data_IF_887045129999
#
_entry.id   IF_887045129999
#
_cell.length_a   1.000
_cell.length_b   1.000
_cell.length_c   1.000
_cell.angle_alpha   90.00
_cell.angle_beta   90.00
_cell.angle_gamma   90.00
#
_symmetry.space_group_name_H-M   'P 1'
#
loop_
_entity.id
_entity.type
_entity.pdbx_description
1 polymer ?
#
# COMPACT_ATOMS: atom_id res chain seq x y z
N UNK A 1 -42.42 8.25 -11.74
CA UNK A 1 -41.32 8.40 -10.69
C UNK A 1 -41.05 7.01 -9.87
N UNK A 2 -40.05 6.56 -10.79
CA UNK A 2 -39.82 5.19 -9.92
C UNK A 2 -38.62 4.47 -10.80
N UNK A 3 -37.42 5.35 -10.52
CA UNK A 3 -36.03 4.72 -11.91
C UNK A 3 -35.88 3.10 -11.12
N UNK A 4 -35.62 2.15 -11.90
CA UNK A 4 -35.59 0.69 -12.11
C UNK A 4 -34.62 0.19 -11.04
N UNK A 5 -35.09 -1.00 -9.76
CA UNK A 5 -33.89 -1.57 -9.18
C UNK A 5 -32.72 -1.77 -9.54
N UNK A 6 -32.30 -2.64 -10.54
CA UNK A 6 -31.52 -3.20 -10.85
C UNK A 6 -30.28 -2.37 -11.88
N UNK A 7 -30.88 -0.88 -11.73
CA UNK A 7 -29.58 0.26 -12.20
C UNK A 7 -29.06 0.71 -11.02
N UNK A 8 -29.83 0.76 -9.69
CA UNK A 8 -29.08 0.93 -8.27
C UNK A 8 -28.07 0.19 -8.05
N UNK A 9 -28.64 -1.04 -8.01
CA UNK A 9 -27.68 -2.08 -7.41
C UNK A 9 -26.58 -2.26 -8.49
N UNK A 10 -26.02 -2.12 -9.88
CA UNK A 10 -25.12 -2.11 -10.72
C UNK A 10 -24.31 -1.10 -10.27
N UNK A 11 -24.89 0.15 -9.96
CA UNK A 11 -24.32 0.92 -9.56
C UNK A 11 -23.77 1.02 -7.95
N UNK A 12 -24.37 0.37 -6.95
CA UNK A 12 -23.47 -0.13 -5.61
C UNK A 12 -22.56 -1.01 -5.93
N UNK A 13 -22.85 -1.68 -6.81
CA UNK A 13 -21.41 -3.12 -7.16
C UNK A 13 -20.10 -2.37 -7.81
N UNK A 14 -20.29 -1.58 -8.76
CA UNK A 14 -19.16 -0.84 -9.48
C UNK A 14 -18.65 0.15 -8.25
N UNK A 15 -19.08 0.44 -7.44
CA UNK A 15 -18.40 1.58 -6.16
C UNK A 15 -18.17 0.88 -5.36
N UNK A 16 -18.75 0.27 -4.88
CA UNK A 16 -17.89 -1.37 -3.74
C UNK A 16 -16.58 -1.54 -4.28
N UNK A 17 -16.87 -2.18 -5.39
CA UNK A 17 -15.54 -2.79 -6.20
C UNK A 17 -14.60 -1.73 -6.34
N UNK A 18 -14.75 -0.47 -6.90
CA UNK A 18 -13.75 0.42 -7.15
C UNK A 18 -13.05 1.16 -6.06
N UNK A 19 -14.03 1.46 -4.54
CA UNK A 19 -13.77 1.41 -3.14
C UNK A 19 -12.49 1.05 -2.41
N UNK A 20 -13.02 -0.57 -3.12
CA UNK A 20 -12.11 -1.55 -2.57
C UNK A 20 -11.22 -1.74 -3.28
N UNK A 21 -10.63 -1.63 -4.61
CA UNK A 21 -9.91 -1.50 -5.09
C UNK A 21 -8.68 -0.06 -5.20
N UNK A 22 -9.25 1.25 -4.31
CA UNK A 22 -8.47 2.17 -4.17
C UNK A 22 -8.20 2.05 -2.92
N UNK A 23 -8.65 1.49 -2.19
CA UNK A 23 -8.83 1.67 -0.45
C UNK A 23 -7.02 0.32 -0.38
N UNK A 24 -7.22 -0.76 -1.70
CA UNK A 24 -6.51 -1.95 -1.10
C UNK A 24 -5.08 -1.27 -2.42
N UNK A 25 -4.64 -0.04 -2.36
CA UNK A 25 -3.71 0.33 -3.30
C UNK A 25 -3.45 -0.02 -4.90
N UNK A 26 -4.23 -0.59 -5.73
CA UNK A 26 -4.64 -0.58 -6.62
C UNK A 26 -4.47 0.31 -7.76
N UNK A 27 -3.78 0.42 -9.15
CA UNK A 27 -3.56 1.02 -9.87
C UNK A 27 -4.97 2.14 -10.37
N UNK A 28 -4.40 3.65 -10.37
CA UNK A 28 -5.89 4.40 -10.28
C UNK A 28 -6.42 3.79 -11.38
N UNK A 29 -5.80 3.71 -13.13
CA UNK A 29 -6.00 3.05 -14.39
C UNK A 29 -6.83 1.53 -14.51
N UNK A 30 -6.67 1.03 -13.56
CA UNK A 30 -7.46 -0.43 -13.15
C UNK A 30 -8.37 -0.44 -12.23
N UNK A 31 -8.48 0.76 -11.47
CA UNK A 31 -9.51 1.19 -10.84
C UNK A 31 -11.13 1.31 -12.03
N UNK A 32 -9.87 2.07 -12.72
CA UNK A 32 -11.57 3.36 -13.61
C UNK A 32 -12.00 2.35 -14.55
N UNK A 33 -11.05 1.82 -15.36
CA UNK A 33 -11.22 0.16 -16.29
C UNK A 33 -12.43 -0.81 -15.72
N UNK A 34 -11.64 -0.79 -14.31
CA UNK A 34 -12.39 -2.09 -14.20
C UNK A 34 -13.91 -1.76 -13.66
N UNK A 35 -14.24 -0.47 -13.15
CA UNK A 35 -15.45 0.57 -12.72
C UNK A 35 -16.69 0.57 -14.21
N UNK A 36 -15.43 0.82 -15.37
CA UNK A 36 -16.36 1.13 -16.40
C UNK A 36 -16.49 -0.50 -17.21
N UNK A 37 -15.80 -1.54 -17.05
CA UNK A 37 -15.94 -2.98 -17.38
C UNK A 37 -17.31 -3.34 -16.65
N UNK A 38 -17.37 -3.12 -15.42
CA UNK A 38 -18.80 -3.68 -14.77
C UNK A 38 -19.78 -3.02 -15.14
N UNK A 39 -20.02 -1.70 -15.74
CA UNK A 39 -21.32 -0.79 -15.96
C UNK A 39 -21.44 -1.13 -17.45
N UNK A 40 -20.38 -1.53 -18.23
CA UNK A 40 -20.60 -1.80 -19.52
C UNK A 40 -21.57 -3.10 -19.53
N UNK A 41 -21.21 -4.06 -18.88
CA UNK A 41 -21.76 -5.08 -18.64
C UNK A 41 -23.23 -5.36 -18.47
N UNK A 42 -23.51 -4.43 -17.60
CA UNK A 42 -24.77 -3.93 -16.93
C UNK A 42 -25.34 -3.09 -17.92
N UNK A 43 -25.28 -3.06 -19.28
CA UNK A 43 -26.22 -1.91 -20.21
C UNK A 43 -25.84 -0.28 -20.22
N UNK A 44 -24.88 -0.02 -19.31
CA UNK A 44 -24.21 1.06 -18.83
C UNK A 44 -23.32 2.01 -19.79
N UNK A 45 -23.44 2.01 -20.82
CA UNK A 45 -22.39 2.70 -22.01
C UNK A 45 -21.94 3.79 -22.21
N UNK A 46 -22.31 4.53 -21.78
CA UNK A 46 -22.03 6.44 -20.91
C UNK A 46 -21.95 6.88 -19.60
N UNK A 47 -20.74 5.76 -19.32
CA UNK A 47 -20.46 5.95 -17.81
C UNK A 47 -19.12 5.96 -17.67
N UNK A 48 -18.86 7.44 -16.90
CA UNK A 48 -17.84 8.40 -16.83
C UNK A 48 -17.09 7.79 -15.01
N UNK A 49 -16.02 7.54 -15.27
CA UNK A 49 -15.36 7.32 -14.00
C UNK A 49 -13.78 8.29 -13.42
N UNK A 50 -13.86 8.67 -12.23
CA UNK A 50 -12.54 9.34 -12.34
C UNK A 50 -12.62 9.15 -10.80
N UNK A 51 -11.10 8.70 -10.78
CA UNK A 51 -10.69 8.00 -9.35
C UNK A 51 -9.18 8.87 -9.13
N UNK A 52 -9.29 9.37 -7.85
CA UNK A 52 -8.15 9.90 -7.43
C UNK A 52 -8.00 9.57 -5.90
N UNK A 53 -6.42 9.46 -5.31
CA UNK A 53 -6.36 9.16 -4.18
C UNK A 53 -7.20 9.28 -2.86
N UNK A 54 -8.06 10.23 -3.40
CA UNK A 54 -8.90 10.72 -2.02
C UNK A 54 -10.30 10.19 -2.44
N UNK A 55 -11.17 10.16 -3.33
CA UNK A 55 -12.13 9.89 -3.75
C UNK A 55 -12.23 9.21 -5.19
N UNK A 56 -13.17 8.45 -5.54
CA UNK A 56 -14.07 8.18 -6.79
C UNK A 56 -15.09 8.92 -6.90
N UNK A 57 -15.41 9.40 -8.46
CA UNK A 57 -16.34 9.68 -8.75
C UNK A 57 -17.13 9.15 -9.71
N UNK A 58 -18.32 8.94 -10.02
CA UNK A 58 -19.01 8.17 -11.43
C UNK A 58 -19.67 8.74 -11.34
N UNK A 59 -20.02 9.16 -12.77
CA UNK A 59 -22.06 9.27 -13.54
C UNK A 59 -22.32 9.04 -14.83
N UNK A 60 -23.18 9.14 -15.07
CA UNK A 60 -23.63 8.69 -16.21
C UNK A 60 -24.15 9.97 -17.45
N UNK A 61 -23.70 9.81 -18.46
CA UNK A 61 -23.82 11.09 -19.45
C UNK A 61 -25.25 10.82 -19.92
N UNK A 62 -25.87 12.61 -19.68
CA UNK A 62 -27.19 12.60 -20.24
C UNK A 62 -28.23 12.56 -19.40
N UNK A 63 -27.76 12.03 -18.03
CA UNK A 63 -28.45 12.01 -16.84
C UNK A 63 -28.41 12.61 -15.43
N UNK A 64 -29.02 12.54 -14.84
CA UNK A 64 -28.64 13.69 -13.15
C UNK A 64 -28.09 12.01 -12.20
N UNK A 65 -27.58 10.80 -12.65
CA UNK A 65 -27.18 10.33 -11.91
C UNK A 65 -25.37 10.43 -11.76
N UNK A 66 -25.12 10.65 -10.10
CA UNK A 66 -24.20 10.71 -10.11
C UNK A 66 -23.94 10.25 -8.88
N UNK A 67 -22.49 9.45 -8.70
CA UNK A 67 -22.32 9.22 -7.25
C UNK A 67 -20.54 9.79 -6.79
N UNK A 68 -20.30 9.88 -5.64
CA UNK A 68 -19.06 9.50 -5.10
C UNK A 68 -18.89 9.59 -3.54
N UNK A 69 -17.69 8.75 -3.83
CA UNK A 69 -17.43 7.67 -2.61
C UNK A 69 -15.24 8.29 -2.40
N UNK A 70 -15.77 9.38 -0.72
CA UNK A 70 -14.48 8.95 -0.28
C UNK A 70 -13.51 8.11 -0.13
N UNK A 71 -12.42 8.21 0.22
CA UNK A 71 -10.93 7.24 0.05
C UNK A 71 -10.57 7.34 1.73
N UNK A 72 -10.65 6.86 2.74
CA UNK A 72 -10.06 7.28 4.21
C UNK A 72 -8.75 6.83 4.39
N UNK A 73 -8.56 5.31 4.11
CA UNK A 73 -6.98 4.66 4.47
C UNK A 73 -6.73 3.97 3.21
N UNK A 74 -5.75 4.37 2.36
CA UNK A 74 -5.36 3.02 1.27
C UNK A 74 -4.33 2.33 2.56
N UNK A 75 -4.91 0.76 2.25
CA UNK A 75 -4.18 0.15 2.52
C UNK A 75 -3.74 -1.17 1.91
N UNK A 76 -2.48 -1.44 1.37
CA UNK A 76 -1.94 -2.24 0.69
C UNK A 76 -2.39 -3.59 0.47
N UNK A 77 -3.24 -4.22 0.32
CA UNK A 77 -3.69 -5.34 0.19
C UNK A 77 -4.09 -6.05 -1.27
N UNK A 78 -2.79 -6.72 -1.55
CA UNK A 78 -3.13 -7.40 -3.33
C UNK A 78 -4.03 -8.34 -3.19
N UNK A 79 -4.33 -8.85 -1.88
CA UNK A 79 -5.17 -10.14 -1.90
C UNK A 79 -6.75 -9.94 -2.35
N UNK A 80 -6.93 -8.46 -1.66
CA UNK A 80 -8.33 -8.12 -2.10
C UNK A 80 -8.57 -7.65 -3.13
N UNK A 81 -7.22 -6.91 -3.89
CA UNK A 81 -7.23 -6.77 -5.41
C UNK A 81 -7.34 -7.82 -6.52
N UNK A 82 -6.80 -9.34 -6.18
CA UNK A 82 -6.81 -10.10 -6.70
C UNK A 82 -8.56 -10.63 -6.85
N UNK A 83 -9.07 -10.99 -5.62
CA UNK A 83 -10.26 -11.00 -5.04
C UNK A 83 -11.46 -10.43 -5.97
N UNK A 84 -11.50 -9.07 -6.01
CA UNK A 84 -12.38 -7.81 -6.67
C UNK A 84 -12.21 -8.65 -8.25
N UNK A 85 -11.20 -7.87 -8.55
CA UNK A 85 -10.85 -8.41 -9.97
C UNK A 85 -11.54 -9.61 -10.62
N UNK A 86 -11.39 -11.02 -9.58
CA UNK A 86 -11.83 -11.90 -10.16
C UNK A 86 -14.26 -11.87 -10.55
N UNK A 87 -14.62 -11.34 -9.15
CA UNK A 87 -15.61 -10.80 -9.00
C UNK A 87 -15.86 -10.16 -9.97
N UNK A 88 -14.86 -8.97 -10.90
CA UNK A 88 -15.60 -8.22 -11.74
C UNK A 88 -15.79 -9.08 -13.13
N UNK A 89 -14.69 -10.14 -13.33
CA UNK A 89 -14.66 -10.75 -14.81
C UNK A 89 -15.84 -11.85 -14.59
N UNK A 90 -16.00 -12.54 -13.21
CA UNK A 90 -17.13 -13.75 -13.18
C UNK A 90 -18.31 -12.39 -13.61
N UNK A 91 -18.44 -11.68 -13.40
CA UNK A 91 -19.77 -10.58 -13.29
C UNK A 91 -19.77 -10.24 -14.81
N UNK A 92 -18.76 -10.10 -15.31
CA UNK A 92 -18.81 -9.74 -17.12
C UNK A 92 -19.05 -10.50 -17.67
N UNK A 93 -18.37 -11.78 -17.19
CA UNK A 93 -18.67 -13.03 -18.35
C UNK A 93 -20.02 -13.48 -17.97
N UNK A 94 -21.02 -12.89 -17.30
CA UNK A 94 -22.33 -13.59 -17.04
C UNK A 94 -22.31 -15.16 -16.11
N UNK A 95 -20.97 -15.19 -15.43
CA UNK A 95 -21.19 -16.62 -14.41
C UNK A 95 -21.84 -16.23 -13.28
N UNK A 96 -21.74 -14.66 -12.69
CA UNK A 96 -22.38 -14.88 -11.65
C UNK A 96 -23.34 -13.35 -11.51
N UNK A 97 -24.45 -12.96 -11.21
CA UNK A 97 -25.44 -12.12 -10.48
C UNK A 97 -24.93 -10.72 -9.97
N UNK A 98 -26.09 -9.32 -9.98
CA UNK A 98 -25.59 -8.59 -8.82
C UNK A 98 -25.45 -8.80 -7.83
N UNK A 99 -26.39 -9.37 -7.30
CA UNK A 99 -27.00 -10.05 -5.85
C UNK A 99 -25.35 -10.78 -5.53
N UNK A 100 -24.65 -11.79 -6.65
CA UNK A 100 -23.89 -12.83 -6.24
C UNK A 100 -22.76 -11.58 -5.83
N UNK A 101 -22.22 -10.65 -7.05
CA UNK A 101 -21.57 -9.92 -6.91
C UNK A 101 -21.39 -8.83 -5.54
N UNK A 102 -22.02 -8.36 -5.23
CA UNK A 102 -22.22 -7.35 -4.14
C UNK A 102 -22.30 -8.59 -3.15
N UNK A 103 -22.75 -9.28 -2.83
CA UNK A 103 -22.09 -10.19 -1.38
C UNK A 103 -21.19 -10.69 -1.34
N UNK A 104 -20.19 -11.04 -2.56
CA UNK A 104 -19.11 -11.66 -2.11
C UNK A 104 -17.70 -10.15 -1.90
N UNK A 105 -18.08 -9.00 -2.31
CA UNK A 105 -17.54 -7.97 -2.43
C UNK A 105 -17.56 -7.34 -0.27
N UNK A 106 -18.91 -7.83 -0.50
CA UNK A 106 -19.36 -6.97 1.03
C UNK A 106 -18.13 -7.94 2.17
N UNK A 107 -17.92 -9.37 1.39
CA UNK A 107 -17.16 -10.27 2.15
C UNK A 107 -15.83 -9.67 2.08
N UNK A 108 -15.33 -9.82 0.80
CA UNK A 108 -14.11 -8.68 0.71
C UNK A 108 -13.95 -7.72 1.80
N UNK A 109 -14.93 -6.97 1.31
CA UNK A 109 -14.58 -5.56 2.12
C UNK A 109 -14.24 -5.77 3.51
N UNK A 110 -15.13 -7.10 4.37
CA UNK A 110 -14.92 -7.22 5.56
C UNK A 110 -13.65 -8.06 6.48
N UNK A 111 -13.00 -8.32 4.84
CA UNK A 111 -11.94 -9.40 5.15
C UNK A 111 -11.05 -9.02 6.06
N UNK A 112 -10.41 -9.65 7.32
CA UNK A 112 -9.16 -9.27 8.14
C UNK A 112 -8.38 -9.20 7.59
N UNK A 113 -6.96 -8.49 7.40
CA UNK A 113 -5.42 -8.46 7.25
C UNK A 113 -5.15 -9.76 7.36
N UNK A 114 -4.75 -10.48 5.59
CA UNK A 114 -4.00 -11.61 5.76
C UNK A 114 -3.14 -12.07 6.67
N UNK A 115 -2.25 -11.10 7.41
CA UNK A 115 -1.27 -11.75 7.85
C UNK A 115 -0.77 -11.09 9.18
N UNK A 116 -1.05 -12.08 10.36
CA UNK A 116 -0.30 -11.33 11.74
C UNK A 116 0.76 -10.06 11.45
N UNK A 117 0.82 -9.02 12.72
CA UNK A 117 1.46 -8.72 12.82
C UNK A 117 3.21 -9.42 13.37
N UNK A 118 2.85 -10.73 13.59
CA UNK A 118 4.12 -11.29 14.28
C UNK A 118 4.81 -12.11 12.67
N UNK A 119 3.84 -12.10 12.09
CA UNK A 119 4.09 -12.99 10.40
C UNK A 119 4.76 -11.85 9.86
N UNK A 120 3.89 -10.60 9.75
CA UNK A 120 4.96 -9.39 9.05
C UNK A 120 6.29 -8.77 9.79
N UNK A 121 6.22 -9.02 11.00
CA UNK A 121 8.00 -8.85 11.24
C UNK A 121 8.21 -9.98 11.04
N UNK A 122 8.17 -10.64 11.08
CA UNK A 122 9.35 -12.56 10.34
C UNK A 122 9.63 -12.01 9.30
N UNK A 123 8.73 -11.40 8.26
CA UNK A 123 8.80 -11.69 6.70
C UNK A 123 9.92 -10.34 6.82
N UNK A 124 9.49 -9.55 7.45
CA UNK A 124 10.42 -7.90 7.32
C UNK A 124 11.79 -7.82 7.87
N UNK A 125 12.39 -8.97 9.21
CA UNK A 125 13.28 -9.48 9.47
C UNK A 125 14.38 -10.40 8.74
N UNK A 126 13.18 -11.15 7.94
CA UNK A 126 14.12 -12.10 6.57
C UNK A 126 14.37 -11.04 5.40
N UNK A 127 13.75 -10.66 5.42
CA UNK A 127 14.13 -9.50 3.96
C UNK A 127 15.24 -8.51 4.14
N UNK A 128 15.06 -8.10 5.71
CA UNK A 128 16.02 -7.60 5.73
C UNK A 128 17.51 -8.03 5.56
N UNK A 129 17.44 -9.28 5.92
CA UNK A 129 18.56 -10.22 6.46
C UNK A 129 19.42 -10.28 5.27
N UNK A 130 18.40 -10.73 3.84
CA UNK A 130 19.09 -11.26 2.45
C UNK A 130 19.30 -10.05 1.85
N UNK A 131 18.84 -8.60 2.28
CA UNK A 131 19.29 -7.41 1.39
C UNK A 131 20.56 -7.69 1.48
N UNK A 132 20.72 -7.36 2.84
CA UNK A 132 21.90 -7.13 3.15
C UNK A 132 23.36 -7.85 3.12
N UNK A 133 23.18 -9.18 2.92
CA UNK A 133 23.54 -10.11 1.74
C UNK A 133 23.79 -10.16 -0.04
N UNK A 134 22.65 -9.44 -0.31
CA UNK A 134 22.41 -8.76 -1.48
C UNK A 134 22.93 -7.75 -1.92
N UNK A 135 23.25 -6.32 -0.86
CA UNK A 135 24.34 -5.73 -1.19
C UNK A 135 25.71 -5.90 -0.65
N UNK A 136 26.23 -7.40 -0.50
CA UNK A 136 28.09 -7.86 -0.25
C UNK A 136 27.75 -7.76 1.43
N UNK A 137 26.94 -7.25 2.21
CA UNK A 137 27.41 -8.39 3.27
C UNK A 137 27.45 -9.12 4.35
N UNK A 138 28.21 -9.26 5.41
CA UNK A 138 28.85 -10.69 5.70
C UNK A 138 27.29 -11.25 6.41
N UNK A 139 27.74 -12.81 6.99
CA UNK A 139 26.63 -12.80 7.00
C UNK A 139 26.83 -12.76 8.81
N UNK A 140 27.35 -11.89 9.64
CA UNK A 140 28.10 -11.27 10.58
C UNK A 140 26.66 -10.06 10.56
N UNK A 141 26.99 -9.34 9.16
CA UNK A 141 26.25 -8.00 9.64
C UNK A 141 24.87 -8.52 9.19
N UNK A 142 24.30 -9.45 8.39
CA UNK A 142 23.34 -10.16 7.58
C UNK A 142 22.52 -10.26 9.05
N UNK A 143 22.75 -11.35 10.14
CA UNK A 143 22.04 -11.51 11.68
C UNK A 143 22.58 -10.32 12.53
N UNK A 144 23.00 -9.46 12.46
CA UNK A 144 23.06 -8.00 13.12
C UNK A 144 21.91 -7.38 12.66
N UNK A 145 21.75 -7.15 11.19
CA UNK A 145 20.33 -6.45 10.29
C UNK A 145 19.39 -7.36 11.01
N UNK A 146 19.25 -8.65 11.02
CA UNK A 146 17.76 -9.45 11.71
C UNK A 146 17.90 -9.11 13.50
N UNK A 147 18.64 -8.77 13.75
CA UNK A 147 18.21 -7.96 15.31
C UNK A 147 17.67 -6.81 15.27
N UNK A 148 18.38 -5.97 14.48
CA UNK A 148 17.98 -4.61 14.78
C UNK A 148 16.99 -4.64 14.18
N UNK A 149 16.50 -4.56 12.64
CA UNK A 149 15.03 -5.00 12.29
C UNK A 149 13.97 -5.85 13.07
N UNK A 150 14.23 -6.71 13.97
CA UNK A 150 13.88 -7.13 14.86
C UNK A 150 13.02 -6.26 16.03
N UNK A 151 13.97 -5.27 15.93
CA UNK A 151 13.42 -4.45 17.07
C UNK A 151 12.98 -3.28 16.78
N UNK A 152 13.61 -2.53 15.46
CA UNK A 152 12.81 -1.58 15.04
C UNK A 152 11.73 -1.34 14.08
N UNK A 153 11.28 -2.74 13.59
CA UNK A 153 9.65 -2.61 13.16
C UNK A 153 8.94 -3.29 13.73
N UNK A 154 8.86 -3.58 15.12
CA UNK A 154 7.15 -3.52 15.83
C UNK A 154 7.69 -2.05 16.71
N UNK A 155 8.79 -1.63 17.16
CA UNK A 155 9.08 -0.38 17.00
C UNK A 155 8.10 0.97 16.52
N UNK A 156 8.44 0.67 15.28
CA UNK A 156 7.51 1.61 14.23
C UNK A 156 6.20 1.72 14.20
N UNK A 157 5.91 0.34 14.20
CA UNK A 157 4.34 -0.06 14.11
C UNK A 157 3.72 0.11 15.74
N UNK A 158 4.15 0.18 16.77
CA UNK A 158 3.92 1.06 18.00
C UNK A 158 3.48 2.58 17.52
N UNK A 159 4.95 3.12 16.74
CA UNK A 159 4.95 4.69 17.02
C UNK A 159 3.85 5.10 15.94
N UNK A 160 3.33 3.89 14.91
CA UNK A 160 2.44 4.29 14.11
C UNK A 160 1.52 4.31 14.52
N UNK A 161 0.53 3.50 15.55
CA UNK A 161 -0.39 3.31 16.29
C UNK A 161 -0.57 4.28 17.16
N UNK A 162 -0.04 4.90 17.75
CA UNK A 162 -0.02 5.91 18.23
C UNK A 162 -0.11 7.63 17.84
N UNK A 163 0.52 7.85 16.92
CA UNK A 163 0.79 9.19 16.34
C UNK A 163 -0.46 8.97 14.99
N UNK A 164 -0.53 7.90 14.32
CA UNK A 164 -0.98 7.69 12.86
C UNK A 164 -0.59 8.69 11.43
N UNK A 165 0.82 9.16 12.03
CA UNK A 165 1.66 10.04 10.82
C UNK A 165 2.98 8.82 10.17
N UNK A 166 2.55 8.48 9.34
CA UNK A 166 3.52 7.71 8.76
C UNK A 166 5.18 8.14 8.49
N UNK A 167 5.58 9.17 8.49
CA UNK A 167 6.81 9.87 8.83
C UNK A 167 7.14 9.58 9.93
N UNK A 168 6.60 10.19 11.01
CA UNK A 168 7.25 9.73 12.51
C UNK A 168 7.46 8.59 12.55
N UNK A 169 6.89 7.32 12.23
CA UNK A 169 6.42 6.22 12.44
C UNK A 169 8.26 5.57 11.77
N UNK A 170 8.07 5.96 10.65
CA UNK A 170 9.31 5.53 9.67
C UNK A 170 10.95 6.53 9.92
N UNK A 171 10.91 7.67 10.48
CA UNK A 171 12.04 8.21 11.12
C UNK A 171 12.04 7.32 12.54
N UNK A 172 11.22 6.88 13.65
CA UNK A 172 11.92 6.11 14.93
C UNK A 172 12.02 4.74 14.39
N UNK A 173 11.54 4.04 13.44
CA UNK A 173 12.23 2.93 12.98
C UNK A 173 13.50 3.42 12.18
N UNK A 174 13.95 4.08 11.36
CA UNK A 174 14.76 4.06 10.71
C UNK A 174 16.28 4.58 12.30
N UNK A 175 15.52 5.91 13.12
CA UNK A 175 16.92 5.61 14.37
C UNK A 175 16.83 4.83 15.12
N UNK A 176 15.86 3.94 15.06
CA UNK A 176 16.58 2.72 16.23
C UNK A 176 17.02 1.51 15.96
N UNK A 177 16.87 1.07 14.07
CA UNK A 177 17.88 0.18 13.57
C UNK A 177 19.46 0.68 13.17
N UNK A 178 19.37 1.99 13.05
CA UNK A 178 20.57 2.65 13.09
C UNK A 178 21.60 3.27 13.97
N UNK A 179 20.97 3.32 15.02
CA UNK A 179 21.21 3.09 16.59
C UNK A 179 21.75 2.38 17.20
N UNK A 180 21.00 1.14 16.72
CA UNK A 180 21.93 -0.35 16.84
C UNK A 180 22.97 -0.84 16.08
N UNK A 181 22.85 -0.17 14.92
CA UNK A 181 23.92 -0.76 14.03
C UNK A 181 25.61 0.27 14.44
N UNK A 182 25.29 1.02 14.71
CA UNK A 182 26.46 1.92 14.99
C UNK A 182 26.73 1.44 16.54
N UNK A 183 26.13 0.99 17.14
CA UNK A 183 26.13 0.47 18.74
C UNK A 183 27.09 -0.74 18.89
N UNK A 184 26.30 -1.97 17.64
CA UNK A 184 27.52 -2.88 17.61
C UNK A 184 28.42 -2.73 16.80
N UNK A 185 28.87 -1.51 16.23
CA UNK A 185 29.87 -1.22 15.41
C UNK A 185 31.11 -1.01 16.34
N UNK A 186 30.95 -0.12 17.43
CA UNK A 186 31.60 0.16 18.70
C UNK A 186 32.10 -1.04 19.69
N UNK A 187 30.94 -2.01 19.92
CA UNK A 187 30.95 -2.70 21.35
C UNK A 187 31.26 -3.25 21.37
N UNK A 188 31.62 -4.47 20.09
CA UNK A 188 32.49 -5.84 19.23
C UNK A 188 34.06 -5.57 18.81
N UNK A 189 34.44 -6.32 19.11
CA UNK A 189 35.72 -6.48 18.18
C UNK A 189 36.33 -6.63 16.95
N UNK A 190 34.52 -7.49 16.30
CA UNK A 190 34.43 -8.08 15.09
C UNK A 190 34.10 -6.28 13.90
N UNK A 191 34.75 -6.44 13.49
CA UNK A 191 34.54 -5.12 12.58
C UNK A 191 33.55 -5.00 11.88
N UNK A 192 31.64 -4.69 12.34
CA UNK A 192 30.61 -5.08 11.40
C UNK A 192 30.87 -3.50 11.21
N UNK A 193 30.47 -3.26 9.88
CA UNK A 193 30.24 -1.92 8.71
C UNK A 193 28.65 -1.62 8.85
N UNK A 194 28.60 -0.19 9.67
CA UNK A 194 27.08 0.13 10.17
C UNK A 194 26.98 0.14 8.84
N UNK A 195 27.09 0.41 7.72
CA UNK A 195 26.40 0.60 6.65
C UNK A 195 25.57 -0.06 6.05
N UNK A 196 26.64 -1.37 6.04
CA UNK A 196 25.95 -2.71 5.90
C UNK A 196 24.56 -3.12 6.16
N UNK A 197 24.38 -2.92 7.63
CA UNK A 197 23.40 -2.99 8.05
C UNK A 197 22.56 -2.46 8.31
N UNK A 198 22.73 -0.97 8.10
CA UNK A 198 21.78 -0.17 7.48
C UNK A 198 21.05 0.53 6.28
N UNK A 199 21.81 -0.56 5.17
CA UNK A 199 20.96 -0.81 4.34
C UNK A 199 20.36 -1.77 3.87
N UNK A 200 20.67 -2.91 4.71
CA UNK A 200 19.62 -3.88 5.03
C UNK A 200 18.31 -3.64 5.59
N UNK A 201 18.39 -3.26 6.49
CA UNK A 201 17.44 -2.69 7.64
C UNK A 201 16.80 -1.56 7.02
N UNK A 202 17.02 -0.39 6.61
CA UNK A 202 16.43 0.55 5.82
C UNK A 202 15.32 -0.46 4.69
N UNK A 203 15.25 -1.78 4.46
CA UNK A 203 14.39 -1.92 2.94
C UNK A 203 12.88 -1.99 3.47
N UNK A 204 12.40 -2.82 4.62
CA UNK A 204 10.94 -3.41 4.69
C UNK A 204 10.72 -2.05 4.84
N UNK A 205 11.09 -0.90 4.66
CA UNK A 205 10.29 0.75 5.51
C UNK A 205 10.69 1.63 4.13
N UNK A 206 10.88 0.86 2.77
CA UNK A 206 11.06 1.26 1.86
C UNK A 206 9.69 1.39 0.80
N UNK A 207 8.89 2.15 0.42
CA UNK A 207 8.09 2.13 0.14
C UNK A 207 7.98 1.78 -1.58
N UNK A 208 8.25 0.74 -1.43
CA UNK A 208 8.63 0.63 -3.23
C UNK A 208 7.72 0.76 -4.22
N UNK A 209 6.47 -0.64 -3.79
CA UNK A 209 5.30 -0.13 -4.34
C UNK A 209 4.39 0.71 -4.55
N UNK A 210 4.42 1.62 -3.49
CA UNK A 210 3.68 2.91 -4.17
C UNK A 210 4.65 3.73 -4.76
N UNK A 211 6.00 3.86 -4.50
CA UNK A 211 6.92 4.57 -5.59
C UNK A 211 6.69 4.14 -7.03
N UNK A 212 6.05 2.39 -7.27
CA UNK A 212 6.24 1.62 -8.69
C UNK A 212 5.38 2.63 -9.21
N UNK A 213 4.21 2.05 -8.29
CA UNK A 213 3.07 2.70 -8.84
C UNK A 213 2.40 4.20 -8.89
N UNK A 214 3.27 4.84 -8.16
CA UNK A 214 2.88 6.57 -8.74
C UNK A 214 3.59 6.60 -9.80
N UNK A 215 4.85 5.98 -10.01
CA UNK A 215 5.58 6.00 -11.63
C UNK A 215 4.45 5.76 -12.63
N UNK A 216 4.00 4.51 -12.52
CA UNK A 216 3.12 3.96 -13.80
C UNK A 216 2.05 4.91 -13.70
N UNK A 217 1.13 5.25 -12.63
CA UNK A 217 0.09 6.41 -12.44
C UNK A 217 0.41 7.58 -13.52
N UNK A 218 1.93 7.91 -13.55
CA UNK A 218 2.68 9.09 -14.03
C UNK A 218 2.27 9.07 -15.74
N UNK A 219 2.45 7.82 -16.15
CA UNK A 219 2.93 7.22 -17.53
C UNK A 219 1.58 7.01 -18.44
N UNK A 220 0.36 6.50 -17.53
CA UNK A 220 -0.84 6.44 -17.71
C UNK A 220 -1.53 7.60 -17.67
N UNK A 221 -1.21 8.67 -17.72
CA UNK A 221 -1.57 9.88 -17.51
C UNK A 221 -2.49 10.59 -16.48
N UNK A 222 -2.24 9.59 -15.41
CA UNK A 222 -3.19 10.09 -14.17
C UNK A 222 -2.24 10.72 -13.29
N UNK A 223 -1.86 12.24 -13.75
CA UNK A 223 -0.09 13.08 -12.68
C UNK A 223 -0.75 13.68 -11.80
N UNK A 224 -2.15 13.95 -11.34
CA UNK A 224 -2.38 13.98 -9.81
C UNK A 224 -2.57 13.15 -9.08
N UNK A 225 -2.43 12.19 -9.41
CA UNK A 225 -2.21 10.76 -8.35
C UNK A 225 -0.70 10.25 -8.28
N UNK A 226 -0.18 10.65 -9.49
CA UNK A 226 1.20 10.10 -9.77
C UNK A 226 1.82 11.27 -8.86
N UNK A 227 1.77 11.95 -9.06
CA UNK A 227 2.59 13.70 -8.10
C UNK A 227 2.40 13.54 -6.20
N UNK A 228 0.85 13.12 -6.44
CA UNK A 228 0.38 13.04 -4.94
C UNK A 228 1.76 12.05 -3.72
N UNK A 229 1.15 10.87 -4.82
CA UNK A 229 2.09 9.39 -4.42
C UNK A 229 3.55 9.37 -4.54
N UNK A 230 4.21 10.34 -5.15
CA UNK A 230 5.75 10.46 -5.57
C UNK A 230 6.25 11.00 -3.91
N UNK A 231 5.28 12.76 -4.20
CA UNK A 231 5.70 13.21 -3.06
C UNK A 231 5.67 12.95 -1.54
N UNK A 232 4.38 11.87 -1.52
CA UNK A 232 4.31 11.13 -0.07
C UNK A 232 5.35 10.12 0.07
N UNK A 233 5.81 9.31 -1.39
CA UNK A 233 6.93 8.36 -1.17
C UNK A 233 8.23 8.99 -0.70
N UNK A 234 8.40 10.30 -1.42
CA UNK A 234 9.91 11.15 -1.14
C UNK A 234 10.31 11.79 0.16
N UNK A 235 8.62 12.54 1.16
CA UNK A 235 8.57 12.17 2.48
C UNK A 235 8.93 10.79 3.49
N UNK A 236 8.64 10.22 3.00
CA UNK A 236 9.50 8.64 3.73
C UNK A 236 10.51 8.45 3.78
N UNK A 237 10.96 8.76 2.33
CA UNK A 237 12.07 8.74 2.15
C UNK A 237 13.41 9.72 2.64
N UNK A 238 12.78 10.60 2.84
CA UNK A 238 13.44 11.66 3.52
C UNK A 238 13.18 11.34 5.39
N UNK A 239 12.45 11.21 5.90
CA UNK A 239 11.76 10.43 6.95
C UNK A 239 13.17 9.61 7.49
N UNK A 240 13.62 8.30 6.55
CA UNK A 240 14.64 7.58 7.08
C UNK A 240 15.25 8.11 6.80
N UNK A 241 16.28 8.76 6.09
CA UNK A 241 17.60 9.47 5.87
C UNK A 241 17.67 10.17 6.85
N UNK A 242 16.63 11.02 7.78
CA UNK A 242 16.60 11.85 8.38
C UNK A 242 16.97 11.22 10.12
N UNK A 243 15.98 10.02 10.27
CA UNK A 243 16.23 8.61 11.32
C UNK A 243 17.68 8.10 11.57
N UNK A 244 18.22 8.13 10.49
CA UNK A 244 19.72 7.18 10.07
C UNK A 244 20.39 8.36 10.18
N UNK A 245 20.69 9.54 10.23
CA UNK A 245 21.30 10.84 10.11
C UNK A 245 21.65 11.13 11.62
N UNK A 246 20.41 11.41 12.05
CA UNK A 246 20.50 11.42 13.23
C UNK A 246 21.04 10.30 14.08
N UNK A 247 20.85 9.26 14.20
CA UNK A 247 21.54 8.33 14.66
C UNK A 247 23.10 7.99 14.54
N UNK A 248 23.84 8.64 13.68
CA UNK A 248 24.77 8.66 13.21
C UNK A 248 25.78 10.01 14.09
N UNK A 249 24.55 10.83 14.16
CA UNK A 249 24.99 11.88 15.03
C UNK A 249 25.16 11.97 16.24
N UNK A 250 24.41 10.83 16.84
CA UNK A 250 24.40 10.62 18.34
C UNK A 250 25.55 9.80 18.56
N UNK A 251 26.06 9.06 17.70
CA UNK A 251 26.97 7.99 18.16
C UNK A 251 28.12 7.73 17.63
N UNK A 252 28.32 8.69 16.19
CA UNK A 252 29.45 8.51 15.36
C UNK A 252 30.13 9.47 15.77
#
# INVERSE_FOLDING_TARGET
>A
MNAQPPLNQAIDVLMLAGAILSESGAEIHRVEDTMIRIAHSQGIQHANVLAIPAAIFFSIDHTNISRMKRIVEPKHDMQKVCQVNQVSRSLVEGEISLDQALNQLNVIKNQPLPYTALQITVAAVIAATFFTLMFGGSLLESLATALATLLAFPFSRWIHHLIRIEFVSSFAGALVFSLFAYWLGQAFPFHFNPNMINAGAVMPFVPGIAFTNAVRDLMTNHINTGMTKIFQTLLLILSLGAGTAVALLIVG
#
